data_IF_519503336769
#
_entry.id   IF_519503336769
#
_cell.length_a   1.000
_cell.length_b   1.000
_cell.length_c   1.000
_cell.angle_alpha   90.00
_cell.angle_beta   90.00
_cell.angle_gamma   90.00
#
_symmetry.space_group_name_H-M   'P 1'
#
loop_
_entity.id
_entity.type
_entity.pdbx_description
1 polymer ?
#
# COMPACT_ATOMS: atom_id res chain seq x y z
N UNK A 1 7.75 18.74 5.01
CA UNK A 1 6.79 19.05 3.67
C UNK A 1 6.48 17.72 3.17
N UNK A 2 5.30 17.80 2.76
CA UNK A 2 4.36 16.44 2.31
C UNK A 2 4.92 16.28 0.95
N UNK A 3 5.98 15.86 0.20
CA UNK A 3 6.37 16.00 -1.14
C UNK A 3 5.12 14.99 -2.30
N UNK A 4 4.07 16.08 -2.87
CA UNK A 4 3.13 15.31 -3.38
C UNK A 4 3.96 14.32 -4.89
N UNK A 5 4.17 13.09 -4.71
CA UNK A 5 4.43 12.48 -5.69
C UNK A 5 3.97 13.14 -6.77
N UNK A 6 4.24 12.98 -8.08
CA UNK A 6 3.61 13.35 -9.44
C UNK A 6 2.32 11.97 -9.91
N UNK A 7 1.61 12.41 -10.03
CA UNK A 7 0.24 11.78 -10.77
C UNK A 7 0.65 11.05 -12.02
N UNK A 8 -0.05 9.72 -12.35
CA UNK A 8 -0.58 8.75 -13.36
C UNK A 8 -1.57 8.37 -14.11
N UNK A 9 -2.14 8.69 -15.12
CA UNK A 9 -3.64 8.06 -15.29
C UNK A 9 -2.88 6.71 -16.10
N UNK A 10 -3.51 5.65 -15.51
CA UNK A 10 -3.94 4.46 -15.57
C UNK A 10 -5.32 3.90 -16.46
N UNK A 11 -5.31 4.31 -17.68
CA UNK A 11 -6.44 3.89 -18.69
C UNK A 11 -7.64 5.27 -18.52
N UNK A 12 -8.90 5.97 -18.84
CA UNK A 12 -9.33 7.19 -18.40
C UNK A 12 -9.79 7.43 -17.28
N UNK A 13 -10.23 6.96 -16.28
CA UNK A 13 -10.65 7.41 -15.00
C UNK A 13 -10.27 6.85 -13.48
N UNK A 14 -8.53 6.54 -13.79
CA UNK A 14 -7.84 6.21 -12.84
C UNK A 14 -6.72 6.92 -12.45
N UNK A 15 -6.07 7.44 -11.66
CA UNK A 15 -5.23 8.71 -11.27
C UNK A 15 -4.63 8.44 -9.84
N UNK A 16 -3.10 8.11 -10.17
CA UNK A 16 -2.72 7.07 -9.07
C UNK A 16 -1.42 8.14 -8.95
N UNK A 17 -0.52 7.77 -7.77
CA UNK A 17 0.57 7.94 -7.79
C UNK A 17 1.84 7.74 -9.12
N UNK A 18 2.82 7.73 -9.53
CA UNK A 18 3.67 8.05 -10.37
C UNK A 18 5.02 6.48 -9.80
N UNK A 19 4.61 6.32 -8.59
CA UNK A 19 5.17 5.97 -7.58
C UNK A 19 4.32 4.70 -6.77
N UNK A 20 3.79 3.15 -7.43
CA UNK A 20 3.48 2.58 -6.38
C UNK A 20 4.01 1.68 -5.57
N UNK A 21 3.32 1.24 -4.53
CA UNK A 21 4.11 0.17 -3.48
C UNK A 21 3.72 -1.25 -3.84
N UNK A 22 4.87 -2.12 -4.36
CA UNK A 22 4.31 -3.61 -4.16
C UNK A 22 4.59 -4.02 -2.81
N UNK A 23 3.79 -4.56 -2.35
CA UNK A 23 3.94 -5.53 -0.32
C UNK A 23 4.13 -6.54 -0.79
N UNK A 24 5.18 -7.30 -1.58
CA UNK A 24 5.39 -8.68 -1.38
C UNK A 24 6.80 -8.72 -0.76
N UNK A 25 7.25 -8.07 0.00
CA UNK A 25 8.11 -7.98 0.72
C UNK A 25 7.90 -7.20 2.14
N UNK A 26 6.44 -7.12 2.18
CA UNK A 26 6.29 -7.19 3.98
C UNK A 26 5.97 -8.90 4.63
N UNK A 27 5.94 -9.83 3.60
CA UNK A 27 6.15 -10.78 4.00
C UNK A 27 7.25 -11.56 3.50
N UNK A 28 7.06 -13.45 3.93
CA UNK A 28 8.66 -14.57 4.12
C UNK A 28 9.11 -14.32 2.58
N UNK A 29 9.08 -13.27 1.44
CA UNK A 29 9.62 -13.63 0.43
C UNK A 29 11.04 -12.52 0.53
N UNK A 30 11.19 -11.69 1.27
CA UNK A 30 12.43 -11.33 1.89
C UNK A 30 13.16 -11.84 3.09
N UNK A 31 12.41 -12.07 3.85
CA UNK A 31 12.82 -12.71 5.08
C UNK A 31 11.93 -12.18 5.94
N UNK A 32 11.77 -12.44 7.42
CA UNK A 32 10.71 -12.17 8.37
C UNK A 32 10.85 -10.68 8.62
N UNK A 33 9.47 -9.98 8.69
CA UNK A 33 9.39 -8.89 8.96
C UNK A 33 8.30 -8.67 10.00
N UNK A 34 8.74 -8.48 11.11
CA UNK A 34 7.22 -8.40 12.13
C UNK A 34 6.27 -7.50 12.10
N UNK A 35 4.99 -7.58 12.44
CA UNK A 35 3.71 -7.06 11.86
C UNK A 35 3.70 -5.24 12.38
N UNK A 36 4.82 -5.46 13.27
CA UNK A 36 4.72 -3.97 13.54
C UNK A 36 5.38 -2.52 12.60
N UNK A 37 6.74 -3.48 12.42
CA UNK A 37 7.30 -2.80 11.58
C UNK A 37 6.70 -2.68 10.37
N UNK A 38 6.19 -3.71 9.72
CA UNK A 38 5.43 -3.75 8.27
C UNK A 38 4.13 -2.90 8.53
N UNK A 39 3.43 -2.97 9.49
CA UNK A 39 2.31 -1.69 9.53
C UNK A 39 3.05 -0.37 9.39
N UNK A 40 4.03 -0.11 10.34
CA UNK A 40 4.88 1.48 10.19
C UNK A 40 5.42 1.90 8.27
N UNK A 41 6.14 0.77 7.82
CA UNK A 41 5.75 0.88 6.54
C UNK A 41 5.09 1.23 5.65
N UNK A 42 3.98 0.72 5.97
CA UNK A 42 2.47 0.96 4.91
C UNK A 42 2.07 2.60 5.13
N UNK A 43 2.01 2.74 7.00
CA UNK A 43 2.08 4.25 7.04
C UNK A 43 3.23 4.82 6.41
N UNK A 44 4.10 4.67 6.35
CA UNK A 44 4.95 5.32 6.12
C UNK A 44 5.38 5.67 4.09
N UNK A 45 4.70 4.84 3.54
CA UNK A 45 4.64 4.67 1.95
C UNK A 45 3.52 5.21 2.02
N UNK A 46 2.02 5.51 3.08
CA UNK A 46 1.45 6.30 2.49
C UNK A 46 1.97 8.02 2.76
N UNK A 47 2.46 8.40 3.90
CA UNK A 47 2.84 9.75 4.22
C UNK A 47 3.71 10.29 3.72
N UNK A 48 4.15 9.44 2.17
CA UNK A 48 5.85 9.77 1.18
C UNK A 48 4.16 10.08 0.06
N UNK A 49 3.18 9.92 0.18
CA UNK A 49 2.07 10.64 -1.01
C UNK A 49 1.77 9.37 -2.06
N UNK A 50 2.00 8.15 -1.69
CA UNK A 50 2.07 7.02 -2.75
C UNK A 50 0.40 6.46 -2.49
N UNK A 51 -0.16 6.22 -3.51
CA UNK A 51 -2.03 6.23 -3.68
C UNK A 51 -2.20 4.72 -4.29
N UNK A 52 -1.07 4.34 -5.13
CA UNK A 52 -1.05 2.60 -5.31
C UNK A 52 -0.37 1.66 -4.67
N UNK A 53 -1.30 0.68 -4.25
CA UNK A 53 -0.50 -0.16 -3.36
C UNK A 53 -0.93 -1.88 -4.35
N UNK A 54 0.10 -2.36 -4.76
CA UNK A 54 -0.22 -3.72 -5.10
C UNK A 54 0.42 -4.84 -4.26
N UNK A 55 -0.92 -5.78 -4.42
CA UNK A 55 -0.60 -6.74 -3.39
C UNK A 55 -0.86 -8.60 -4.60
N UNK A 56 -0.81 -9.22 -3.46
CA UNK A 56 -1.53 -10.88 -3.85
C UNK A 56 -1.89 -11.94 -2.74
N UNK A 57 -3.01 -12.83 -3.33
CA UNK A 57 -3.53 -13.55 -2.14
C UNK A 57 -1.95 -14.51 -1.96
N UNK A 58 -1.37 -14.39 -2.71
CA UNK A 58 0.19 -15.46 -2.33
C UNK A 58 1.17 -14.93 -1.50
N UNK A 59 0.87 -13.67 -1.71
CA UNK A 59 1.75 -13.15 -0.02
C UNK A 59 1.41 -13.38 0.68
N UNK A 60 2.22 -14.64 1.48
CA UNK A 60 2.50 -14.84 2.67
C UNK A 60 0.99 -15.43 3.00
N UNK A 61 0.36 -16.14 2.26
CA UNK A 61 -0.50 -16.78 2.04
C UNK A 61 -1.77 -16.33 2.64
N UNK A 62 -2.07 -14.95 2.07
CA UNK A 62 -2.99 -13.88 2.36
C UNK A 62 -2.73 -13.00 3.48
N UNK A 63 -1.52 -13.36 4.48
CA UNK A 63 -1.03 -12.54 5.47
C UNK A 63 -1.06 -11.19 5.02
N UNK A 64 -0.35 -10.61 3.87
CA UNK A 64 -0.40 -9.32 3.14
C UNK A 64 -2.07 -8.37 3.09
N UNK A 65 -2.73 -8.76 2.41
CA UNK A 65 -3.73 -7.99 2.05
C UNK A 65 -5.01 -8.09 4.10
N UNK A 66 -4.37 -9.10 5.01
CA UNK A 66 -4.44 -8.97 5.95
C UNK A 66 -3.88 -7.31 6.70
N UNK A 67 -2.81 -7.30 6.90
CA UNK A 67 -2.12 -6.58 6.72
C UNK A 67 -1.95 -5.20 6.45
N UNK A 68 -2.73 -5.05 5.64
CA UNK A 68 -2.87 -3.79 4.94
C UNK A 68 -4.55 -3.14 4.97
N UNK A 69 -5.62 -4.66 4.96
CA UNK A 69 -7.03 -3.92 5.50
C UNK A 69 -6.82 -3.98 7.35
N UNK A 70 -5.57 -4.02 8.01
CA UNK A 70 -5.36 -3.63 9.07
C UNK A 70 -5.62 -2.68 9.28
N UNK A 71 -4.36 -2.17 8.31
CA UNK A 71 -4.04 -0.51 8.41
C UNK A 71 -4.66 0.62 7.85
N UNK A 72 -5.18 0.04 6.62
CA UNK A 72 -6.77 0.82 6.09
C UNK A 72 -7.84 1.18 7.00
N UNK A 73 -7.99 0.19 7.90
CA UNK A 73 -9.05 0.44 8.84
C UNK A 73 -8.32 1.80 10.18
N UNK A 74 -7.63 1.76 9.83
CA UNK A 74 -6.99 2.83 11.01
C UNK A 74 -7.37 4.55 10.66
N UNK A 75 -6.57 4.03 8.97
CA UNK A 75 -6.83 5.69 8.35
C UNK A 75 -8.25 6.52 8.11
N UNK A 76 -8.65 7.64 8.24
CA UNK A 76 -9.38 8.67 8.17
C UNK A 76 -10.01 8.03 6.71
N UNK A 77 -10.98 8.62 6.47
CA UNK A 77 -12.37 8.23 5.25
C UNK A 77 -11.38 8.88 4.05
N UNK A 78 -11.04 10.03 3.95
CA UNK A 78 -10.33 11.08 3.51
C UNK A 78 -9.10 10.25 3.08
N UNK A 79 -8.20 9.97 3.78
CA UNK A 79 -7.25 9.35 3.40
C UNK A 79 -7.36 7.93 2.44
N UNK A 80 -8.02 7.03 3.68
CA UNK A 80 -8.53 5.94 2.55
C UNK A 80 -9.12 5.47 1.09
N UNK A 81 -9.38 6.77 0.76
CA UNK A 81 -10.62 7.34 -0.74
C UNK A 81 -9.44 7.80 -1.41
N UNK A 82 -8.27 8.31 -0.93
CA UNK A 82 -7.21 8.41 -2.18
C UNK A 82 -6.46 7.17 -2.51
N UNK A 83 -6.88 5.98 -1.84
CA UNK A 83 -5.67 4.49 -1.84
C UNK A 83 -6.45 3.94 -2.72
N UNK A 84 -5.75 3.37 -3.81
CA UNK A 84 -6.00 2.25 -5.34
C UNK A 84 -5.41 1.09 -4.66
N UNK A 85 -5.87 -0.48 -3.85
CA UNK A 85 -5.24 -1.41 -3.92
C UNK A 85 -5.81 -2.55 -4.60
N UNK A 86 -4.41 -2.64 -5.95
CA UNK A 86 -4.51 -3.75 -6.47
C UNK A 86 -4.00 -4.87 -6.32
N UNK A 87 -4.98 -6.17 -6.92
CA UNK A 87 -4.28 -7.53 -5.80
C UNK A 87 -4.89 -8.56 -7.28
N UNK A 88 -4.02 -9.66 -7.06
CA UNK A 88 -4.67 -11.22 -7.85
C UNK A 88 -4.73 -11.81 -6.89
#
# INVERSE_FOLDING_TARGET
MIHSLPQRKLGQHLTVSAIGYGAMGLSEFYGAVDTAHAQKILHQVIDCGVTLIDTADMYGHGKNEKLIGSVLKTLSDSTRAKLTIATK
#
